data_IF_494053795148
#
_entry.id   IF_494053795148
#
_cell.length_a   1.000
_cell.length_b   1.000
_cell.length_c   1.000
_cell.angle_alpha   90.00
_cell.angle_beta   90.00
_cell.angle_gamma   90.00
#
_symmetry.space_group_name_H-M   'P 1'
#
loop_
_entity.id
_entity.type
_entity.pdbx_description
1 polymer ?
#
# COMPACT_ATOMS: atom_id res chain seq x y z
N UNK A 1 40.76 -7.72 -18.14
CA UNK A 1 40.60 -6.22 -18.19
C UNK A 1 39.41 -5.86 -17.41
N UNK A 2 39.35 -5.90 -15.91
CA UNK A 2 37.69 -5.21 -15.57
C UNK A 2 36.92 -4.31 -16.23
N UNK A 3 35.81 -4.69 -16.61
CA UNK A 3 34.73 -3.72 -17.80
C UNK A 3 34.03 -2.65 -16.73
N UNK A 4 35.04 -1.68 -16.43
CA UNK A 4 34.64 -0.65 -15.60
C UNK A 4 32.73 -0.40 -16.06
N UNK A 5 32.54 -0.36 -17.32
CA UNK A 5 30.87 -0.20 -17.92
C UNK A 5 30.30 -1.01 -17.06
N UNK A 6 30.38 -2.28 -17.22
CA UNK A 6 29.43 -3.80 -16.33
C UNK A 6 29.64 -3.19 -14.47
N UNK A 7 30.29 -2.62 -14.29
CA UNK A 7 30.78 -2.57 -12.58
C UNK A 7 29.42 -1.03 -12.60
N UNK A 8 29.73 -0.44 -13.30
CA UNK A 8 28.90 0.65 -12.76
C UNK A 8 27.96 0.54 -13.19
N UNK A 9 27.31 -0.13 -13.95
CA UNK A 9 26.23 -0.99 -14.42
C UNK A 9 25.06 -1.68 -13.35
N UNK A 10 26.11 -2.70 -12.66
CA UNK A 10 26.25 -3.71 -11.85
C UNK A 10 25.86 -3.24 -10.39
N UNK A 11 26.35 -1.73 -9.99
CA UNK A 11 26.64 -1.50 -8.96
C UNK A 11 25.06 -0.08 -8.85
N UNK A 12 25.06 0.49 -10.27
CA UNK A 12 23.32 1.29 -10.46
C UNK A 12 22.46 0.50 -9.97
N UNK A 13 22.51 -0.77 -10.96
CA UNK A 13 21.32 -1.55 -10.72
C UNK A 13 20.79 -2.36 -9.00
N UNK A 14 22.34 -2.60 -8.30
CA UNK A 14 22.20 -2.61 -7.22
C UNK A 14 21.95 -2.16 -6.26
N UNK A 15 21.94 -0.66 -6.54
CA UNK A 15 21.42 0.82 -5.71
C UNK A 15 20.35 1.04 -5.88
N UNK A 16 19.35 1.16 -7.51
CA UNK A 16 18.53 1.09 -7.56
C UNK A 16 18.39 2.75 -8.46
N UNK A 17 19.36 2.74 -8.64
CA UNK A 17 19.96 4.32 -9.32
C UNK A 17 19.77 3.90 -10.89
N UNK A 18 18.74 5.05 -11.20
CA UNK A 18 18.90 5.90 -12.39
C UNK A 18 20.20 6.34 -13.03
N UNK A 19 20.49 6.20 -14.58
CA UNK A 19 21.55 6.88 -15.21
C UNK A 19 21.83 8.27 -14.81
N UNK A 20 20.74 9.12 -14.83
CA UNK A 20 20.84 10.38 -14.20
C UNK A 20 21.10 10.63 -13.08
N UNK A 21 20.44 10.23 -12.22
CA UNK A 21 21.31 9.89 -10.92
C UNK A 21 22.64 10.08 -10.54
N UNK A 22 23.15 8.56 -11.14
CA UNK A 22 24.72 7.73 -11.02
C UNK A 22 25.26 9.34 -11.56
N UNK A 23 25.14 9.73 -12.93
CA UNK A 23 25.68 10.42 -13.66
C UNK A 23 25.95 11.91 -13.38
N UNK A 24 25.43 12.57 -12.85
CA UNK A 24 24.39 13.97 -12.37
C UNK A 24 25.93 14.68 -12.01
N UNK A 25 26.43 15.71 -12.49
CA UNK A 25 27.41 15.96 -12.81
C UNK A 25 28.79 16.08 -12.78
N UNK A 26 28.94 14.55 -13.08
CA UNK A 26 30.01 13.69 -14.31
C UNK A 26 29.99 13.78 -15.72
N UNK A 27 28.81 13.33 -16.32
CA UNK A 27 28.60 13.48 -17.55
C UNK A 27 27.03 12.91 -17.92
N UNK A 28 27.18 12.89 -19.12
CA UNK A 28 25.40 13.21 -19.96
C UNK A 28 24.93 11.63 -19.64
N UNK A 29 23.65 11.42 -19.32
CA UNK A 29 23.01 10.43 -19.63
C UNK A 29 23.02 9.11 -20.51
N UNK A 30 23.30 10.04 -21.91
CA UNK A 30 23.54 9.24 -22.79
C UNK A 30 25.10 8.44 -22.93
N UNK A 31 26.43 9.97 -22.75
CA UNK A 31 27.17 9.21 -22.50
C UNK A 31 27.33 8.33 -21.23
N UNK A 32 27.21 8.11 -20.22
CA UNK A 32 27.03 7.02 -19.40
C UNK A 32 26.80 5.75 -19.59
N UNK A 33 25.34 6.12 -20.49
CA UNK A 33 24.75 4.74 -21.36
C UNK A 33 25.62 4.19 -22.33
N UNK A 34 26.50 4.74 -23.24
CA UNK A 34 27.38 4.27 -23.98
C UNK A 34 28.69 3.76 -23.05
N UNK A 35 28.78 4.49 -21.36
CA UNK A 35 30.43 3.78 -20.99
C UNK A 35 29.45 1.83 -20.44
N UNK A 36 28.48 1.78 -19.77
CA UNK A 36 27.40 0.94 -19.13
C UNK A 36 27.30 0.06 -20.45
N UNK A 37 27.08 0.07 -21.85
CA UNK A 37 26.70 -0.63 -22.52
C UNK A 37 28.38 -0.81 -23.40
N UNK A 38 29.90 -0.55 -22.91
CA UNK A 38 31.13 -0.98 -23.83
C UNK A 38 30.86 -0.09 -25.09
N UNK A 39 30.63 0.79 -25.60
CA UNK A 39 29.81 1.11 -26.41
C UNK A 39 31.25 2.18 -26.84
N UNK A 40 31.75 2.91 -25.49
CA UNK A 40 32.91 3.77 -25.64
C UNK A 40 33.46 3.60 -24.08
N UNK A 41 35.06 3.70 -24.36
CA UNK A 41 35.94 3.39 -22.77
C UNK A 41 35.68 4.61 -22.20
N UNK A 42 35.39 4.91 -20.96
CA UNK A 42 35.51 5.95 -20.11
C UNK A 42 36.87 6.60 -19.79
N UNK A 43 36.92 8.22 -19.77
CA UNK A 43 38.13 8.39 -19.67
C UNK A 43 38.54 8.31 -17.98
N UNK A 44 39.63 8.05 -17.43
CA UNK A 44 40.18 8.03 -16.17
C UNK A 44 39.66 8.60 -15.02
N UNK A 45 39.59 10.20 -15.64
CA UNK A 45 39.01 11.00 -14.73
C UNK A 45 37.35 10.64 -14.80
N UNK A 46 36.32 10.16 -15.37
CA UNK A 46 35.19 10.06 -15.30
C UNK A 46 35.12 8.35 -14.41
N UNK A 47 36.31 7.78 -14.38
CA UNK A 47 36.39 6.31 -13.60
C UNK A 47 36.72 6.96 -12.30
N UNK A 48 37.46 7.72 -11.75
CA UNK A 48 37.85 8.18 -10.37
C UNK A 48 36.73 8.87 -9.79
N UNK A 49 35.73 10.12 -10.48
CA UNK A 49 34.96 10.72 -10.02
C UNK A 49 33.71 9.77 -9.71
N UNK A 50 33.45 8.31 -10.43
CA UNK A 50 32.60 7.77 -10.95
C UNK A 50 32.96 6.20 -9.15
N UNK A 51 34.09 6.12 -9.33
CA UNK A 51 34.83 5.24 -8.33
C UNK A 51 34.28 5.91 -7.01
N UNK A 52 34.63 7.54 -6.71
CA UNK A 52 35.01 8.38 -5.41
C UNK A 52 33.09 8.51 -5.22
N UNK A 53 32.02 8.47 -6.17
CA UNK A 53 30.89 8.86 -5.66
C UNK A 53 30.24 7.13 -5.87
N UNK A 54 30.57 6.14 -6.12
CA UNK A 54 30.13 4.79 -5.57
C UNK A 54 30.80 4.56 -4.25
N UNK A 55 32.12 4.99 -3.97
CA UNK A 55 32.23 4.47 -2.31
C UNK A 55 31.81 5.49 -1.32
N UNK A 56 31.26 6.82 -1.83
CA UNK A 56 30.26 7.48 -0.81
C UNK A 56 29.19 7.20 -0.73
N UNK A 57 29.02 6.66 -1.73
CA UNK A 57 27.30 6.12 -1.40
C UNK A 57 27.57 4.69 -0.78
N UNK A 58 28.78 3.97 -0.86
CA UNK A 58 28.72 3.06 -0.06
C UNK A 58 29.12 3.03 1.78
N UNK A 59 29.74 4.29 1.57
CA UNK A 59 29.93 4.61 2.95
C UNK A 59 28.73 4.83 3.81
N UNK A 60 27.18 5.91 3.03
CA UNK A 60 26.71 6.51 3.53
C UNK A 60 25.80 4.96 3.78
N UNK A 61 25.41 3.72 2.71
CA UNK A 61 25.20 2.79 3.34
C UNK A 61 25.83 2.09 4.19
N UNK A 62 27.15 2.19 4.53
CA UNK A 62 28.23 1.29 5.51
C UNK A 62 27.27 2.43 7.01
N UNK A 63 27.50 3.61 6.71
CA UNK A 63 26.85 4.39 7.84
C UNK A 63 25.22 4.11 8.42
N UNK A 64 24.66 3.48 7.13
CA UNK A 64 23.18 2.98 7.50
C UNK A 64 23.53 1.31 7.90
N UNK A 65 24.21 0.89 8.01
CA UNK A 65 24.45 -0.57 8.94
C UNK A 65 24.87 0.09 10.36
N UNK A 66 24.94 1.15 10.79
CA UNK A 66 24.46 1.48 12.01
C UNK A 66 23.19 0.56 12.31
N UNK A 67 22.45 -0.28 13.06
CA UNK A 67 21.54 -1.11 13.41
C UNK A 67 20.17 -0.43 12.79
N UNK A 68 19.85 -1.07 11.62
CA UNK A 68 18.75 -0.44 11.11
C UNK A 68 17.58 -0.76 11.81
N UNK A 69 17.95 -2.11 12.93
CA UNK A 69 16.24 -2.34 13.86
C UNK A 69 16.30 -1.05 14.58
N UNK A 70 17.14 -1.26 15.29
CA UNK A 70 17.32 0.07 16.46
C UNK A 70 17.03 1.34 16.00
N UNK A 71 17.54 1.89 15.07
CA UNK A 71 17.17 3.11 13.62
C UNK A 71 15.24 3.00 13.50
N UNK A 72 14.89 1.89 13.24
CA UNK A 72 12.83 2.05 13.34
C UNK A 72 12.18 1.82 15.05
N UNK A 73 13.06 0.86 15.57
CA UNK A 73 12.31 1.07 16.80
C UNK A 73 12.84 2.76 17.36
N UNK A 74 14.16 3.25 17.81
CA UNK A 74 13.86 4.64 18.36
C UNK A 74 13.08 5.28 17.66
N UNK A 75 13.25 5.69 15.94
CA UNK A 75 12.28 6.57 15.55
C UNK A 75 10.50 6.35 15.49
N UNK A 76 9.89 5.57 15.58
CA UNK A 76 9.02 4.81 15.87
C UNK A 76 8.77 4.87 16.88
N UNK A 77 9.28 4.36 18.23
CA UNK A 77 8.84 5.13 19.76
C UNK A 77 8.56 6.87 20.14
N UNK A 78 9.62 7.23 19.46
CA UNK A 78 10.24 9.04 19.79
C UNK A 78 8.36 9.63 19.13
N UNK A 79 8.25 9.03 17.97
CA UNK A 79 7.03 9.39 17.20
C UNK A 79 5.59 9.08 17.82
N UNK A 80 5.28 8.10 18.59
CA UNK A 80 4.00 7.37 18.95
C UNK A 80 3.53 6.15 18.32
N UNK A 81 4.76 5.79 17.07
CA UNK A 81 3.86 4.84 16.51
C UNK A 81 4.07 3.18 16.47
N UNK A 82 3.03 2.42 15.79
CA UNK A 82 3.09 1.24 16.15
C UNK A 82 3.54 0.33 15.78
N UNK A 83 4.69 -1.00 15.89
CA UNK A 83 5.26 -1.56 15.09
C UNK A 83 4.06 -2.26 13.62
N UNK A 84 2.64 -2.32 14.55
CA UNK A 84 1.42 -2.70 13.52
C UNK A 84 1.02 -1.91 12.29
N UNK A 85 1.38 -0.22 12.79
CA UNK A 85 0.95 0.57 12.00
C UNK A 85 1.97 1.00 10.95
N UNK A 86 3.28 0.87 11.49
CA UNK A 86 4.70 1.05 10.61
C UNK A 86 4.54 -0.06 9.97
N UNK A 87 4.28 -1.44 10.20
CA UNK A 87 4.56 -2.25 8.94
C UNK A 87 3.41 -2.71 8.04
N UNK A 88 2.18 -2.18 8.40
CA UNK A 88 0.74 -2.62 7.71
C UNK A 88 1.14 -2.32 6.12
N UNK A 89 0.47 -4.02 5.35
CA UNK A 89 0.67 -3.92 3.87
C UNK A 89 2.24 -3.82 3.42
N UNK A 90 3.62 -4.17 4.55
CA UNK A 90 4.38 -3.78 3.93
C UNK A 90 5.22 -5.16 4.62
N UNK A 91 4.89 -5.70 5.80
CA UNK A 91 5.38 -7.08 5.88
C UNK A 91 4.71 -7.10 7.68
N UNK A 92 4.71 -8.42 8.08
CA UNK A 92 4.53 -8.70 9.70
C UNK A 92 5.03 -7.69 11.07
N UNK A 93 4.08 -8.04 11.74
CA UNK A 93 4.65 -6.79 13.19
C UNK A 93 5.45 -8.22 13.78
N UNK A 94 5.56 -9.25 14.05
CA UNK A 94 6.22 -10.50 14.18
C UNK A 94 7.60 -10.69 13.26
N UNK A 95 7.81 -9.65 11.86
CA UNK A 95 8.68 -9.64 11.16
C UNK A 95 9.62 -7.98 11.75
N UNK A 96 8.70 -7.49 12.05
CA UNK A 96 9.44 -5.71 11.99
C UNK A 96 9.53 -6.20 13.65
N UNK A 97 9.23 -6.66 14.56
CA UNK A 97 10.04 -6.73 15.88
C UNK A 97 11.14 -7.56 15.47
N UNK A 98 11.37 -8.67 15.29
CA UNK A 98 12.73 -9.54 14.43
C UNK A 98 13.70 -8.30 14.26
N UNK A 99 13.26 -7.31 13.07
CA UNK A 99 14.35 -6.56 12.21
C UNK A 99 14.72 -5.46 13.82
N UNK A 100 13.82 -5.02 14.34
CA UNK A 100 13.93 -3.80 15.50
C UNK A 100 14.99 -4.60 16.64
N UNK A 101 14.93 -5.83 16.25
CA UNK A 101 15.70 -6.40 18.15
C UNK A 101 16.80 -7.08 17.50
N UNK A 102 17.43 -6.58 16.16
CA UNK A 102 18.53 -7.64 15.24
C UNK A 102 18.26 -8.62 15.23
N UNK A 103 17.12 -9.85 15.43
CA UNK A 103 16.92 -10.86 15.54
C UNK A 103 17.04 -11.48 13.93
N UNK A 104 16.44 -10.51 12.57
CA UNK A 104 16.49 -10.54 11.41
C UNK A 104 17.08 -9.53 10.14
N UNK A 105 17.66 -9.09 9.59
CA UNK A 105 17.94 -8.57 8.64
C UNK A 105 17.52 -8.22 7.43
N UNK A 106 15.98 -7.42 7.29
CA UNK A 106 15.38 -7.47 6.51
C UNK A 106 15.80 -7.17 4.95
N UNK A 107 15.62 -7.65 4.09
CA UNK A 107 15.57 -7.12 2.12
C UNK A 107 15.71 -5.75 1.93
N UNK A 108 16.64 -5.07 1.05
CA UNK A 108 16.10 -3.60 0.86
C UNK A 108 14.92 -2.86 0.33
N UNK A 109 14.25 -3.76 0.18
CA UNK A 109 12.87 -3.72 -0.35
C UNK A 109 11.53 -3.50 0.49
N UNK A 110 11.95 -4.21 1.47
CA UNK A 110 11.34 -4.10 2.84
C UNK A 110 11.89 -2.65 3.60
N UNK A 111 13.01 -2.41 3.54
CA UNK A 111 13.92 -1.54 4.19
C UNK A 111 13.51 -0.02 4.05
N UNK A 112 13.52 0.00 2.47
CA UNK A 112 12.41 0.66 1.43
C UNK A 112 11.18 1.52 2.16
N UNK A 113 10.49 0.55 1.91
CA UNK A 113 9.07 0.93 2.42
C UNK A 113 8.82 1.34 3.66
N UNK A 114 9.56 0.79 4.23
CA UNK A 114 9.18 0.82 6.09
C UNK A 114 10.18 2.31 6.26
N UNK A 115 10.81 2.64 5.84
CA UNK A 115 11.80 4.46 5.79
C UNK A 115 11.23 5.45 4.75
N UNK A 116 10.25 5.04 3.61
CA UNK A 116 9.33 5.85 3.00
C UNK A 116 8.07 5.96 4.39
N UNK A 117 7.23 5.08 4.89
CA UNK A 117 6.23 5.10 5.47
C UNK A 117 6.63 5.98 6.72
N UNK A 118 7.74 5.47 7.46
CA UNK A 118 8.41 6.37 8.57
C UNK A 118 8.20 7.57 7.86
N UNK A 119 8.50 8.68 7.35
CA UNK A 119 9.02 9.52 6.59
C UNK A 119 7.52 10.32 6.39
N UNK A 120 6.83 9.16 5.73
CA UNK A 120 5.38 9.87 5.69
C UNK A 120 4.66 10.57 6.87
N UNK A 121 4.92 9.63 7.63
CA UNK A 121 4.02 9.72 8.95
C UNK A 121 4.47 11.00 9.56
N UNK A 122 5.85 10.83 9.97
CA UNK A 122 6.65 12.21 10.34
C UNK A 122 6.20 13.09 9.61
N UNK A 123 6.16 13.50 8.64
CA UNK A 123 5.84 14.50 7.56
C UNK A 123 4.20 14.51 7.62
N UNK A 124 3.57 14.10 8.42
CA UNK A 124 2.13 14.01 8.53
C UNK A 124 1.52 14.12 7.21
N UNK A 125 1.83 13.54 6.18
CA UNK A 125 1.18 13.17 4.94
C UNK A 125 -0.06 11.86 4.86
N UNK A 126 0.34 10.96 5.91
CA UNK A 126 -0.13 10.37 6.09
C UNK A 126 -0.88 10.29 7.60
N UNK A 127 -2.20 10.35 8.15
CA UNK A 127 -2.46 10.44 9.05
C UNK A 127 -2.51 8.89 10.08
N UNK A 128 -2.05 9.06 11.03
CA UNK A 128 -2.21 7.67 11.71
C UNK A 128 -2.69 6.98 12.18
N UNK A 129 -4.03 7.86 12.79
CA UNK A 129 -5.26 7.58 13.13
C UNK A 129 -6.01 6.83 11.54
N UNK A 130 -6.15 7.48 10.42
CA UNK A 130 -6.65 6.61 9.54
C UNK A 130 -5.95 5.64 9.37
N UNK A 131 -4.66 5.42 9.48
CA UNK A 131 -4.00 4.11 9.13
C UNK A 131 -4.45 2.91 10.29
N UNK A 132 -4.38 3.55 11.30
CA UNK A 132 -5.10 2.45 12.22
C UNK A 132 -6.11 1.83 12.04
N UNK A 133 -6.95 2.66 11.68
CA UNK A 133 -8.60 2.50 11.02
C UNK A 133 -8.76 1.99 10.23
N UNK A 134 -7.99 2.09 8.65
CA UNK A 134 -7.70 1.34 7.17
C UNK A 134 -7.44 -0.39 8.14
N UNK A 135 -6.40 -0.39 9.11
CA UNK A 135 -6.06 -1.84 9.43
C UNK A 135 -7.25 -2.62 10.22
N UNK A 136 -7.41 -1.63 11.28
CA UNK A 136 -8.81 -2.32 11.99
C UNK A 136 -10.34 -2.59 10.73
N UNK A 137 -10.36 -1.91 9.84
CA UNK A 137 -11.36 -2.55 8.82
C UNK A 137 -10.89 -3.86 8.56
N UNK A 138 -9.62 -4.00 7.79
CA UNK A 138 -8.78 -5.17 7.38
C UNK A 138 -8.83 -6.31 8.71
N UNK A 139 -8.84 -6.50 9.93
CA UNK A 139 -8.70 -7.20 10.65
C UNK A 139 -10.50 -7.34 10.76
N UNK A 140 -11.34 -6.51 10.67
CA UNK A 140 -13.15 -6.79 10.91
C UNK A 140 -13.34 -7.96 9.67
N UNK A 141 -12.86 -7.32 8.44
CA UNK A 141 -12.66 -7.96 6.82
C UNK A 141 -12.60 -9.72 7.18
N UNK A 142 -11.16 -9.75 7.63
CA UNK A 142 -10.58 -11.32 7.97
C UNK A 142 -11.64 -11.82 8.83
N UNK A 143 -11.79 -11.12 9.95
CA UNK A 143 -12.64 -11.74 10.59
C UNK A 143 -14.19 -12.63 10.29
N UNK A 144 -14.75 -11.67 9.83
CA UNK A 144 -15.79 -12.54 8.85
C UNK A 144 -15.74 -13.20 7.54
N UNK A 145 -14.36 -13.29 6.80
CA UNK A 145 -14.24 -14.42 5.96
C UNK A 145 -13.55 -15.71 6.67
N UNK A 146 -13.58 -15.47 7.93
CA UNK A 146 -13.23 -16.50 8.89
C UNK A 146 -14.58 -17.30 9.81
N UNK A 147 -15.81 -16.62 9.25
CA UNK A 147 -16.57 -16.61 10.38
C UNK A 147 -16.69 -16.14 11.60
N UNK A 148 -15.79 -15.70 12.16
CA UNK A 148 -15.60 -15.57 13.58
C UNK A 148 -16.76 -14.41 14.10
N UNK A 149 -18.18 -14.63 13.72
CA UNK A 149 -19.10 -12.65 13.58
C UNK A 149 -19.13 -12.04 14.27
N UNK A 150 -19.07 -12.78 15.87
CA UNK A 150 -19.07 -12.12 17.00
C UNK A 150 -17.30 -11.11 17.47
N UNK A 151 -16.70 -11.68 17.05
CA UNK A 151 -15.50 -10.94 17.45
C UNK A 151 -15.37 -9.76 16.04
N UNK A 152 -15.70 -10.22 14.67
CA UNK A 152 -15.63 -8.81 13.98
C UNK A 152 -17.13 -7.54 13.72
N UNK A 153 -18.43 -8.35 14.54
CA UNK A 153 -19.21 -7.58 15.44
C UNK A 153 -18.64 -6.99 16.00
N UNK A 154 -18.19 -7.08 16.93
CA UNK A 154 -16.96 -6.34 18.09
C UNK A 154 -16.24 -4.82 17.65
N UNK A 155 -15.32 -5.82 16.68
CA UNK A 155 -14.39 -4.85 15.58
C UNK A 155 -15.18 -3.44 14.72
N UNK A 156 -16.45 -3.91 14.05
CA UNK A 156 -17.36 -3.03 13.82
C UNK A 156 -17.85 -1.82 14.09
N UNK A 157 -18.38 -2.61 15.53
CA UNK A 157 -18.91 -1.74 16.25
C UNK A 157 -17.78 -0.13 16.99
N UNK A 158 -16.98 -1.01 17.20
CA UNK A 158 -16.01 -0.44 17.65
C UNK A 158 -15.48 1.30 16.48
N UNK A 159 -15.44 0.46 15.00
CA UNK A 159 -14.79 1.30 13.89
C UNK A 159 -15.88 2.17 13.81
N UNK A 160 -17.25 2.04 13.49
CA UNK A 160 -19.06 2.66 13.95
C UNK A 160 -18.32 3.78 14.37
N UNK A 161 -17.72 3.95 15.88
CA UNK A 161 -17.80 4.95 16.59
C UNK A 161 -16.49 5.94 16.59
N UNK A 162 -15.04 5.10 16.42
CA UNK A 162 -13.83 5.68 16.01
C UNK A 162 -13.67 6.59 14.49
N UNK A 163 -14.87 5.97 13.72
CA UNK A 163 -14.51 7.00 11.87
C UNK A 163 -15.67 8.11 11.65
N UNK A 164 -16.45 8.56 12.81
CA UNK A 164 -17.53 9.24 12.73
C UNK A 164 -17.22 10.38 11.96
N UNK A 165 -15.52 10.96 12.24
CA UNK A 165 -15.45 12.05 11.48
C UNK A 165 -14.40 11.83 10.04
N UNK A 166 -14.39 10.57 9.85
CA UNK A 166 -13.82 10.60 8.21
C UNK A 166 -15.11 9.38 7.81
N UNK A 167 -15.71 10.35 6.74
CA UNK A 167 -17.18 9.99 6.40
C UNK A 167 -16.29 8.49 5.57
N UNK A 168 -15.45 8.53 4.39
CA UNK A 168 -14.95 7.35 3.68
C UNK A 168 -14.97 6.38 4.04
N UNK A 169 -14.23 5.94 5.51
CA UNK A 169 -14.06 4.87 6.40
C UNK A 169 -15.91 4.76 6.87
N UNK A 170 -16.29 5.62 7.71
CA UNK A 170 -17.49 5.39 8.53
C UNK A 170 -18.95 4.56 7.21
N UNK A 171 -18.73 5.37 5.94
CA UNK A 171 -19.17 4.58 5.74
C UNK A 171 -19.05 3.24 4.77
N UNK A 172 -17.60 3.01 4.56
CA UNK A 172 -17.28 1.43 4.72
C UNK A 172 -17.51 0.55 5.76
N UNK A 173 -17.23 0.68 6.74
CA UNK A 173 -18.14 0.30 8.20
C UNK A 173 -19.35 0.19 7.98
N UNK A 174 -20.44 1.23 7.91
CA UNK A 174 -21.54 1.28 7.86
C UNK A 174 -22.25 0.01 6.58
N UNK A 175 -21.79 -0.14 5.57
CA UNK A 175 -21.90 -0.88 4.47
C UNK A 175 -21.47 -2.43 5.21
N UNK A 176 -20.87 -2.50 6.00
CA UNK A 176 -20.60 -4.33 6.93
C UNK A 176 -21.44 -4.30 7.74
N UNK A 177 -21.90 -3.28 8.66
CA UNK A 177 -22.75 -3.60 8.91
C UNK A 177 -24.51 -3.62 8.71
N UNK A 178 -24.71 -2.74 7.97
CA UNK A 178 -26.08 -3.41 6.55
C UNK A 178 -25.74 -4.88 6.26
N UNK A 179 -24.84 -5.07 5.40
CA UNK A 179 -24.36 -6.33 5.03
C UNK A 179 -25.07 -7.62 5.70
N UNK A 180 -23.79 -7.57 6.98
CA UNK A 180 -24.18 -8.01 7.99
C UNK A 180 -25.46 -8.62 9.03
N UNK A 181 -25.88 -7.76 9.32
CA UNK A 181 -26.93 -7.60 10.31
C UNK A 181 -28.23 -6.68 10.37
N UNK A 182 -28.27 -5.91 9.04
CA UNK A 182 -28.97 -5.07 8.71
C UNK A 182 -29.73 -5.04 6.86
N UNK A 183 -29.62 -6.07 6.56
CA UNK A 183 -29.78 -6.39 5.01
C UNK A 183 -30.73 -5.23 4.55
N UNK A 184 -31.98 -4.83 5.23
CA UNK A 184 -33.13 -4.04 5.14
C UNK A 184 -32.59 -2.95 4.65
N UNK A 185 -31.66 -2.27 5.28
CA UNK A 185 -31.25 -0.62 5.09
C UNK A 185 -30.40 -1.14 3.43
N UNK A 186 -29.18 -1.74 3.57
CA UNK A 186 -28.82 -1.65 2.70
C UNK A 186 -28.57 -1.53 1.41
N UNK A 187 -29.59 -1.34 0.64
CA UNK A 187 -30.38 -1.25 -0.25
C UNK A 187 -30.49 0.31 -0.62
N UNK A 188 -31.61 1.38 0.63
CA UNK A 188 -31.26 2.28 0.45
C UNK A 188 -30.15 3.38 0.88
N UNK A 189 -29.38 2.70 1.66
CA UNK A 189 -28.16 3.55 2.17
C UNK A 189 -27.06 3.07 0.91
N UNK A 190 -26.65 2.33 -0.10
CA UNK A 190 -26.09 2.03 -1.45
C UNK A 190 -26.51 3.33 -2.09
N UNK A 191 -28.01 3.53 -2.36
CA UNK A 191 -28.18 4.18 -3.55
C UNK A 191 -28.00 6.02 -3.23
N UNK A 192 -28.33 6.16 -1.27
CA UNK A 192 -28.87 7.18 -1.25
C UNK A 192 -27.62 7.79 -0.48
N UNK A 193 -26.14 7.18 -0.50
CA UNK A 193 -25.27 7.13 0.73
C UNK A 193 -24.41 6.96 0.11
N UNK A 194 -24.12 5.90 -0.07
CA UNK A 194 -22.78 5.43 -0.17
C UNK A 194 -22.44 5.38 -1.86
N UNK A 195 -23.24 5.09 -2.95
CA UNK A 195 -22.48 5.37 -4.05
C UNK A 195 -22.53 6.70 -4.48
N UNK A 196 -23.27 7.75 -4.25
CA UNK A 196 -23.22 8.82 -4.23
C UNK A 196 -21.68 9.65 -3.68
N UNK A 197 -21.51 9.14 -2.83
CA UNK A 197 -20.30 9.98 -2.19
C UNK A 197 -19.16 8.91 -2.74
N UNK A 198 -19.00 7.95 -2.91
CA UNK A 198 -17.73 7.39 -3.79
C UNK A 198 -17.43 7.51 -5.55
N UNK A 199 -18.96 8.13 -5.52
CA UNK A 199 -18.94 8.59 -7.18
C UNK A 199 -17.63 10.07 -7.05
N UNK A 200 -18.27 10.83 -6.28
CA UNK A 200 -17.35 12.24 -5.93
C UNK A 200 -16.12 12.04 -5.31
N UNK A 201 -15.90 11.34 -4.76
CA UNK A 201 -14.38 10.40 -4.50
C UNK A 201 -13.87 9.91 -5.94
N UNK A 202 -14.21 9.51 -6.90
CA UNK A 202 -14.01 8.50 -7.84
C UNK A 202 -13.13 7.34 -7.70
N UNK A 203 -13.90 7.19 -6.28
CA UNK A 203 -13.44 5.48 -5.78
C UNK A 203 -13.87 4.26 -6.98
N UNK A 204 -13.21 3.91 -7.96
CA UNK A 204 -14.01 3.09 -8.82
C UNK A 204 -13.57 1.39 -8.05
N UNK A 205 -12.61 1.21 -7.46
CA UNK A 205 -12.65 0.18 -7.09
C UNK A 205 -13.75 -0.07 -5.53
N UNK A 206 -14.26 0.50 -4.76
CA UNK A 206 -14.92 0.56 -4.05
C UNK A 206 -16.73 0.29 -4.48
N UNK A 207 -16.87 1.65 -5.61
CA UNK A 207 -18.03 1.82 -6.37
C UNK A 207 -18.27 0.40 -6.81
N UNK A 208 -17.32 -0.49 -7.99
CA UNK A 208 -17.75 -2.11 -8.48
C UNK A 208 -18.32 -2.85 -7.48
N UNK A 209 -17.73 -2.89 -5.97
CA UNK A 209 -18.68 -3.61 -5.07
C UNK A 209 -20.05 -2.55 -4.90
N UNK A 210 -19.89 -1.70 -4.80
CA UNK A 210 -21.20 -1.22 -4.24
C UNK A 210 -22.47 -1.62 -5.17
N UNK A 211 -21.98 -1.68 -6.75
CA UNK A 211 -22.79 -1.92 -7.73
C UNK A 211 -22.90 -3.07 -7.43
N UNK A 212 -22.12 -3.91 -7.32
CA UNK A 212 -22.67 -5.76 -7.36
C UNK A 212 -23.61 -5.58 -6.38
N UNK A 213 -23.51 -5.31 -5.00
CA UNK A 213 -24.25 -5.14 -3.73
C UNK A 213 -25.43 -4.91 -3.78
N UNK A 214 -25.71 -3.99 -4.73
CA UNK A 214 -26.61 -3.34 -5.03
C UNK A 214 -27.70 -4.29 -6.07
N UNK A 215 -26.94 -5.30 -7.26
CA UNK A 215 -27.42 -5.40 -8.32
C UNK A 215 -28.29 -6.49 -7.14
N UNK A 216 -27.22 -7.16 -6.21
CA UNK A 216 -27.47 -8.47 -5.84
C UNK A 216 -29.47 -8.15 -5.06
N UNK A 217 -29.35 -7.12 -4.01
CA UNK A 217 -30.15 -6.68 -3.93
C UNK A 217 -31.55 -6.17 -4.75
N UNK A 218 -31.36 -5.71 -5.92
CA UNK A 218 -32.45 -6.08 -6.64
C UNK A 218 -33.07 -7.27 -7.65
N UNK A 219 -31.31 -8.33 -7.65
CA UNK A 219 -31.87 -9.24 -7.97
C UNK A 219 -33.06 -10.23 -6.59
N UNK A 220 -32.75 -9.92 -5.65
CA UNK A 220 -33.61 -10.70 -4.52
C UNK A 220 -35.27 -10.27 -4.32
N UNK A 221 -35.13 -9.07 -4.97
CA UNK A 221 -36.51 -8.24 -4.89
C UNK A 221 -37.13 -8.69 -6.42
N UNK A 222 -36.62 -9.50 -7.40
CA UNK A 222 -37.10 -10.03 -8.56
C UNK A 222 -37.32 -9.04 -10.13
N UNK A 223 -36.27 -7.71 -9.14
CA UNK A 223 -35.99 -6.47 -10.42
C UNK A 223 -34.72 -6.90 -11.26
N UNK A 224 -35.12 -7.59 -12.12
CA UNK A 224 -34.03 -8.21 -13.08
C UNK A 224 -33.25 -7.79 -13.96
N UNK A 225 -34.47 -6.17 -14.58
CA UNK A 225 -33.76 -5.37 -15.23
C UNK A 225 -32.63 -4.55 -15.07
N UNK A 226 -33.17 -4.01 -13.39
CA UNK A 226 -32.29 -3.18 -12.69
C UNK A 226 -31.13 -3.59 -12.45
N UNK A 227 -31.26 -5.11 -11.90
CA UNK A 227 -30.07 -5.76 -11.18
C UNK A 227 -29.35 -6.01 -12.48
N UNK A 228 -29.54 -6.11 -13.87
CA UNK A 228 -28.40 -6.40 -14.79
C UNK A 228 -28.61 -4.71 -15.05
N UNK A 229 -28.73 -3.57 -15.14
CA UNK A 229 -27.82 -2.01 -15.39
C UNK A 229 -27.12 -2.14 -14.16
N UNK A 230 -27.11 -2.57 -13.06
CA UNK A 230 -26.05 -2.80 -12.12
C UNK A 230 -24.85 -3.54 -11.75
N UNK A 231 -25.39 -4.69 -12.62
CA UNK A 231 -24.06 -5.49 -12.37
C UNK A 231 -23.00 -4.99 -13.92
N UNK A 232 -23.81 -4.41 -15.21
CA UNK A 232 -23.21 -3.58 -16.38
C UNK A 232 -22.36 -2.33 -15.56
N UNK A 233 -22.91 -0.83 -14.47
CA UNK A 233 -22.28 -0.67 -14.17
C UNK A 233 -20.97 -1.17 -13.46
N UNK A 234 -21.26 -2.15 -12.21
CA UNK A 234 -20.32 -2.70 -11.76
C UNK A 234 -19.31 -3.21 -12.40
N UNK A 235 -19.27 -4.04 -13.93
CA UNK A 235 -18.03 -3.89 -14.37
C UNK A 235 -17.38 -3.06 -15.37
N UNK A 236 -18.45 -1.71 -15.88
CA UNK A 236 -17.64 -0.33 -16.16
C UNK A 236 -16.32 0.05 -15.04
N UNK A 237 -16.95 0.38 -13.58
CA UNK A 237 -15.87 0.65 -13.04
C UNK A 237 -14.53 -0.56 -12.44
N UNK A 238 -15.10 -1.96 -12.71
CA UNK A 238 -13.75 -2.81 -12.53
C UNK A 238 -13.28 -3.04 -13.68
N UNK A 239 -13.13 -2.87 -15.20
CA UNK A 239 -12.48 -2.72 -16.13
C UNK A 239 -11.50 -1.39 -16.32
N UNK A 240 -11.72 -0.27 -15.39
CA UNK A 240 -10.77 0.49 -15.04
C UNK A 240 -9.44 -0.02 -14.47
N UNK A 241 -9.86 -0.58 -13.30
CA UNK A 241 -8.81 -1.72 -12.41
C UNK A 241 -8.66 -3.12 -12.71
N UNK A 242 -7.15 -3.30 -13.95
CA UNK A 242 -6.84 -4.38 -14.06
C UNK A 242 -5.68 -5.58 -13.52
N UNK A 243 -6.45 -5.11 -11.72
CA UNK A 243 -6.27 -6.14 -10.75
C UNK A 243 -7.25 -5.99 -9.48
N UNK A 244 -8.11 -6.32 -9.53
CA UNK A 244 -8.93 -6.08 -8.25
C UNK A 244 -8.48 -8.21 -7.94
N UNK A 245 -8.46 -8.03 -6.74
CA UNK A 245 -8.30 -9.17 -5.80
C UNK A 245 -9.90 -8.93 -5.47
N UNK A 246 -10.95 -10.14 -6.35
CA UNK A 246 -11.85 -10.22 -5.71
C UNK A 246 -11.84 -11.42 -4.74
N UNK A 247 -12.16 -11.33 -3.46
CA UNK A 247 -11.81 -12.41 -2.48
C UNK A 247 -13.68 -12.81 -2.20
N UNK A 248 -14.52 -13.74 -3.27
CA UNK A 248 -15.40 -14.58 -2.63
C UNK A 248 -15.66 -15.18 -1.90
N UNK A 249 -15.97 -15.20 -1.06
CA UNK A 249 -17.01 -16.13 -0.13
C UNK A 249 -18.35 -16.07 -0.06
N UNK A 250 -19.34 -17.01 -0.18
CA UNK A 250 -20.44 -17.14 -0.76
C UNK A 250 -21.23 -15.72 0.07
N UNK A 251 -21.72 -15.23 -0.99
CA UNK A 251 -22.38 -14.24 -1.44
C UNK A 251 -22.11 -12.70 -1.01
N UNK A 252 -20.98 -12.28 -1.31
CA UNK A 252 -20.53 -10.93 -1.05
C UNK A 252 -18.95 -10.26 -1.84
N UNK A 253 -18.63 -9.47 -2.38
CA UNK A 253 -17.78 -9.18 -2.92
C UNK A 253 -16.60 -8.18 -1.90
N UNK A 254 -15.68 -8.32 -1.23
CA UNK A 254 -15.04 -7.38 -0.19
C UNK A 254 -14.00 -6.70 -0.17
N UNK A 255 -13.62 -5.34 -0.58
CA UNK A 255 -12.28 -5.26 -0.46
C UNK A 255 -11.38 -4.84 0.72
N UNK A 256 -10.24 -5.14 0.69
CA UNK A 256 -9.37 -4.84 1.44
C UNK A 256 -8.40 -3.63 1.70
N UNK A 257 -7.43 -3.07 2.03
CA UNK A 257 -6.84 -1.87 2.04
C UNK A 257 -5.85 -2.15 1.89
N UNK A 258 -5.26 -2.92 2.56
CA UNK A 258 -3.95 -4.04 2.12
C UNK A 258 -3.86 -5.22 1.16
#
# INVERSE_FOLDING_TARGET
MNNIGKEIRGFRKTYNLSQSELCDGICTTAHLSLIENNKIKAKPEMIQLFSERMELLKSNEANQNENTGEFFLKERLEHGITQEALCYGICTASYLSKIENNKLVASRKIKKSLYKRLEEIKNNTIDLEILELEKLYDDMIYLFNKLEISKAKRILDQGLKSTEKYPKLHFLFLHQNYLYFDQTNLKSFLETTAIPFFKHQKDNKQLSIFYIDLATCYQDEGQFEKACLYYQEAISYAKIYRNINIVSSHKNVQMQFS
#
